data_IF_306424391342
#
_entry.id   IF_306424391342
#
_cell.length_a   1.000
_cell.length_b   1.000
_cell.length_c   1.000
_cell.angle_alpha   90.00
_cell.angle_beta   90.00
_cell.angle_gamma   90.00
#
_symmetry.space_group_name_H-M   'P 1'
#
loop_
_entity.id
_entity.type
_entity.pdbx_description
1 polymer ?
#
# COMPACT_ATOMS: atom_id res chain seq x y z
N UNK A 1 11.30 -6.50 -22.15
CA UNK A 1 11.69 -6.72 -20.78
C UNK A 1 11.26 -8.20 -20.46
N UNK A 2 10.23 -9.17 -20.93
CA UNK A 2 9.82 -9.69 -20.12
C UNK A 2 9.29 -10.11 -18.43
N UNK A 3 8.38 -8.88 -18.23
CA UNK A 3 8.21 -9.18 -16.67
C UNK A 3 6.87 -9.62 -16.70
N UNK A 4 6.52 -10.08 -15.24
CA UNK A 4 5.46 -11.32 -15.66
C UNK A 4 4.56 -10.04 -14.29
N UNK A 5 4.95 -9.05 -13.43
CA UNK A 5 4.46 -8.41 -12.42
C UNK A 5 5.17 -6.64 -12.50
N UNK A 6 3.74 -6.28 -12.66
CA UNK A 6 4.65 -4.43 -12.60
C UNK A 6 3.99 -3.47 -11.48
N UNK A 7 4.64 -2.83 -11.09
CA UNK A 7 4.20 -1.97 -10.01
C UNK A 7 4.13 -0.49 -10.90
N UNK A 8 3.22 0.20 -10.63
CA UNK A 8 2.71 1.45 -11.31
C UNK A 8 2.31 2.29 -9.78
N UNK A 9 3.24 3.47 -10.07
CA UNK A 9 3.09 4.78 -9.36
C UNK A 9 2.90 5.85 -10.19
N UNK A 10 2.57 6.77 -9.40
CA UNK A 10 2.43 8.53 -9.99
C UNK A 10 2.81 9.33 -9.23
N UNK A 11 2.74 10.59 -9.43
CA UNK A 11 2.71 11.99 -8.31
C UNK A 11 1.13 11.92 -8.32
N UNK A 12 0.31 12.85 -7.74
CA UNK A 12 -0.50 13.52 -7.35
C UNK A 12 -1.17 14.24 -8.16
N UNK A 13 -2.01 14.30 -8.63
CA UNK A 13 -3.01 14.96 -9.90
C UNK A 13 -3.87 16.00 -9.47
N UNK A 14 -3.50 16.56 -8.43
CA UNK A 14 -4.62 17.64 -7.52
C UNK A 14 -5.08 18.84 -8.54
N UNK A 15 -4.29 18.98 -9.49
CA UNK A 15 -4.53 20.06 -10.44
C UNK A 15 -5.28 19.58 -11.74
N UNK A 16 -6.00 18.27 -11.66
CA UNK A 16 -7.51 18.09 -12.54
C UNK A 16 -8.48 17.76 -11.68
N UNK A 17 -9.67 17.77 -12.48
CA UNK A 17 -10.83 17.98 -11.67
C UNK A 17 -11.22 16.57 -11.27
N UNK A 18 -10.49 15.53 -11.79
CA UNK A 18 -11.02 13.78 -11.59
C UNK A 18 -9.59 13.30 -10.81
N UNK A 19 -8.60 14.61 -10.22
CA UNK A 19 -7.64 13.79 -9.54
C UNK A 19 -6.81 12.78 -10.30
N UNK A 20 -6.74 12.89 -11.28
CA UNK A 20 -5.62 11.67 -12.28
C UNK A 20 -6.15 10.41 -12.43
N UNK A 21 -7.62 10.47 -11.64
CA UNK A 21 -8.40 8.78 -11.98
C UNK A 21 -8.82 8.03 -12.91
N UNK A 22 -9.25 9.21 -14.43
CA UNK A 22 -9.26 8.87 -15.56
C UNK A 22 -8.13 8.44 -16.34
N UNK A 23 -6.18 9.22 -16.29
CA UNK A 23 -4.86 8.79 -16.74
C UNK A 23 -4.91 7.32 -15.76
N UNK A 24 -4.58 7.08 -14.76
CA UNK A 24 -4.68 5.45 -14.01
C UNK A 24 -5.45 4.58 -14.97
N UNK A 25 -6.80 4.46 -14.79
CA UNK A 25 -7.43 3.58 -15.73
C UNK A 25 -7.36 3.45 -16.92
N UNK A 26 -6.66 4.63 -17.79
CA UNK A 26 -6.28 3.65 -18.90
C UNK A 26 -4.87 3.55 -18.72
N UNK A 27 -4.07 3.99 -18.23
CA UNK A 27 -2.97 3.53 -17.89
C UNK A 27 -3.20 1.71 -17.45
N UNK A 28 -3.84 1.75 -17.04
CA UNK A 28 -3.91 -0.16 -16.72
C UNK A 28 -4.84 -0.85 -17.84
N UNK A 29 -5.14 -0.10 -18.23
CA UNK A 29 -5.68 -0.84 -19.63
C UNK A 29 -4.97 -1.12 -20.81
N UNK A 30 -4.42 0.21 -21.01
CA UNK A 30 -3.09 0.38 -22.05
C UNK A 30 -2.29 -1.14 -21.50
N UNK A 31 -1.24 -0.95 -20.54
CA UNK A 31 -0.66 -2.01 -19.93
C UNK A 31 -1.04 -3.04 -20.11
N UNK A 32 -2.01 -3.52 -19.76
CA UNK A 32 -2.96 -5.09 -20.10
C UNK A 32 -2.68 -5.43 -21.50
N UNK A 33 -3.36 -4.35 -22.42
CA UNK A 33 -3.28 -4.54 -24.27
C UNK A 33 -1.96 -4.44 -24.32
N UNK A 34 -1.05 -4.25 -24.34
CA UNK A 34 -0.23 -4.34 -25.00
C UNK A 34 0.83 -5.11 -24.26
N UNK A 35 0.37 -5.72 -23.05
CA UNK A 35 1.22 -7.08 -22.27
C UNK A 35 0.41 -7.91 -21.66
N UNK A 36 -0.32 -8.76 -22.66
CA UNK A 36 -1.38 -9.93 -22.23
C UNK A 36 -0.75 -10.87 -21.28
N UNK A 37 -1.07 -10.87 -19.98
CA UNK A 37 -0.93 -11.92 -18.53
C UNK A 37 0.74 -10.73 -17.27
N UNK A 38 0.53 -9.98 -18.36
CA UNK A 38 0.94 -9.17 -16.92
C UNK A 38 0.32 -9.03 -15.73
N UNK A 39 0.58 -9.18 -14.67
CA UNK A 39 -0.22 -8.77 -13.34
C UNK A 39 0.24 -7.39 -13.17
N UNK A 40 -0.59 -6.43 -12.44
CA UNK A 40 -0.40 -5.51 -12.02
C UNK A 40 -0.69 -4.90 -10.50
N UNK A 41 0.05 -3.99 -9.35
CA UNK A 41 -0.31 -3.35 -8.65
C UNK A 41 0.03 -1.95 -9.09
N UNK A 42 -0.77 -0.97 -8.23
CA UNK A 42 -1.14 0.48 -8.04
C UNK A 42 -1.35 0.67 -6.94
N UNK A 43 0.00 1.61 -7.10
CA UNK A 43 0.45 2.97 -5.45
C UNK A 43 -0.48 4.13 -6.19
N UNK A 44 -1.80 4.03 -5.51
CA UNK A 44 -2.55 5.15 -5.67
C UNK A 44 -2.73 6.21 -5.02
N UNK A 45 -3.00 7.54 -5.48
CA UNK A 45 -3.42 8.57 -4.36
C UNK A 45 -4.63 8.22 -3.71
N UNK A 46 -4.82 8.94 -2.63
CA UNK A 46 -6.47 8.91 -1.86
C UNK A 46 -7.47 9.64 -2.50
N UNK A 47 -7.62 9.99 -3.29
CA UNK A 47 -8.07 10.94 -4.21
C UNK A 47 -9.73 11.49 -3.03
N UNK A 48 -9.41 12.08 -2.25
CA UNK A 48 -10.06 12.83 -0.93
C UNK A 48 -10.99 11.73 -0.75
N UNK A 49 -10.87 10.23 -0.54
CA UNK A 49 -11.73 9.40 -0.18
C UNK A 49 -12.83 9.07 -1.23
N UNK A 50 -13.17 9.82 -2.42
CA UNK A 50 -14.16 9.52 -3.41
C UNK A 50 -14.75 8.44 -4.03
N UNK A 51 -16.18 8.20 -3.69
CA UNK A 51 -15.86 6.57 -4.04
C UNK A 51 -15.98 6.37 -5.37
N UNK A 52 -17.11 7.99 -6.21
CA UNK A 52 -17.01 7.99 -7.61
C UNK A 52 -15.14 7.95 -8.30
N UNK A 53 -14.05 8.81 -8.35
CA UNK A 53 -13.26 8.49 -8.72
C UNK A 53 -12.31 7.36 -7.83
N UNK A 54 -12.36 6.68 -6.87
CA UNK A 54 -12.00 5.54 -7.09
C UNK A 54 -12.28 4.02 -7.83
N UNK A 55 -13.84 4.14 -7.78
CA UNK A 55 -14.27 3.23 -8.70
C UNK A 55 -14.05 3.38 -10.16
N UNK A 56 -13.64 4.40 -10.77
CA UNK A 56 -12.87 4.64 -12.15
C UNK A 56 -11.67 3.44 -11.90
N UNK A 57 -10.92 3.65 -11.02
CA UNK A 57 -9.83 3.18 -10.95
C UNK A 57 -9.87 1.40 -11.05
N UNK A 58 -10.75 1.20 -10.06
CA UNK A 58 -11.23 -0.54 -9.56
C UNK A 58 -12.13 -0.83 -10.61
N UNK A 59 -12.61 -0.39 -11.62
CA UNK A 59 -13.40 -0.53 -12.88
C UNK A 59 -12.45 -1.23 -13.74
N UNK A 60 -11.02 -0.63 -13.85
CA UNK A 60 -10.05 -1.02 -14.70
C UNK A 60 -8.99 -2.52 -14.13
N UNK A 61 -10.10 -2.82 -12.95
CA UNK A 61 -8.80 -4.07 -12.28
C UNK A 61 -7.82 -4.64 -12.42
N UNK A 62 -6.87 -3.64 -11.91
CA UNK A 62 -5.49 -4.05 -11.25
C UNK A 62 -5.55 -5.36 -9.90
N UNK A 63 -4.95 -6.20 -10.30
CA UNK A 63 -4.70 -7.34 -9.31
C UNK A 63 -4.54 -6.76 -7.69
N UNK A 64 -3.87 -5.72 -7.68
CA UNK A 64 -3.78 -5.18 -6.52
C UNK A 64 -3.44 -3.43 -6.60
N UNK A 65 -4.64 -3.45 -5.58
CA UNK A 65 -4.00 -1.60 -5.10
C UNK A 65 -3.46 -1.46 -3.76
N UNK A 66 -2.29 -0.87 -3.32
CA UNK A 66 -1.83 -0.47 -2.93
C UNK A 66 -2.30 1.51 -2.53
N UNK A 67 -2.60 1.87 -1.32
CA UNK A 67 -2.70 3.42 -0.88
C UNK A 67 -1.94 3.23 0.83
N UNK A 68 -0.97 3.99 0.63
CA UNK A 68 -0.31 3.97 1.73
C UNK A 68 -0.86 5.06 3.03
N UNK A 69 -0.69 4.48 4.40
CA UNK A 69 -0.92 5.35 5.56
C UNK A 69 0.37 5.96 5.95
N UNK A 70 1.88 5.83 5.38
CA UNK A 70 2.44 6.49 5.71
C UNK A 70 3.36 6.45 7.52
N UNK A 71 2.52 6.34 7.82
CA UNK A 71 2.50 6.53 9.34
C UNK A 71 1.61 6.40 10.69
N UNK A 72 2.07 6.19 12.24
CA UNK A 72 0.45 6.17 12.87
C UNK A 72 0.02 7.26 12.94
N UNK A 73 -1.31 7.06 13.29
CA UNK A 73 -2.55 7.94 13.43
C UNK A 73 -2.40 9.48 14.19
N UNK A 74 -1.30 8.90 14.93
CA UNK A 74 -0.70 10.39 16.19
C UNK A 74 -0.06 11.27 15.41
N UNK A 75 1.42 10.91 14.48
CA UNK A 75 2.08 11.42 13.51
C UNK A 75 1.51 11.60 12.19
N UNK A 76 0.13 11.56 11.60
CA UNK A 76 -0.16 11.83 9.97
C UNK A 76 -0.35 13.35 10.02
N UNK A 77 -0.75 14.03 11.12
CA UNK A 77 -0.77 15.37 10.81
C UNK A 77 0.39 16.46 10.69
N UNK A 78 1.59 15.37 11.28
CA UNK A 78 3.17 16.05 10.79
C UNK A 78 3.67 15.64 9.62
N UNK A 79 3.31 14.43 9.25
CA UNK A 79 4.22 13.77 8.03
C UNK A 79 3.70 14.24 6.89
N UNK A 80 2.17 14.19 6.89
CA UNK A 80 1.35 14.16 5.47
C UNK A 80 0.51 15.72 5.41
N UNK A 81 1.45 16.70 5.10
CA UNK A 81 -0.03 18.23 5.04
C UNK A 81 -1.00 17.89 4.72
N UNK A 82 -1.78 16.90 3.96
CA UNK A 82 -3.28 17.08 3.40
C UNK A 82 -4.01 15.75 3.36
N UNK A 83 -2.90 14.71 3.43
CA UNK A 83 -3.45 13.21 3.81
C UNK A 83 -4.06 12.90 5.36
N UNK A 84 -5.29 12.23 5.50
CA UNK A 84 -5.69 12.20 7.08
C UNK A 84 -5.66 10.59 7.09
N UNK A 85 -5.45 9.96 8.47
CA UNK A 85 -5.53 8.81 8.48
C UNK A 85 -6.49 8.38 8.37
N UNK A 86 -7.73 8.74 8.63
CA UNK A 86 -9.28 8.24 8.30
C UNK A 86 -9.66 7.85 7.23
N UNK A 87 -9.20 9.33 5.95
CA UNK A 87 -9.45 8.81 4.48
C UNK A 87 -8.48 8.12 3.78
N UNK A 88 -6.96 7.70 4.46
CA UNK A 88 -6.39 6.38 4.02
C UNK A 88 -7.48 5.18 4.09
N UNK A 89 -7.55 5.11 5.56
CA UNK A 89 -8.22 3.98 6.04
C UNK A 89 -9.66 3.45 5.17
N UNK A 90 -10.40 4.69 4.82
CA UNK A 90 -11.27 4.81 4.02
C UNK A 90 -11.27 3.68 2.64
N UNK A 91 -9.99 4.82 1.80
CA UNK A 91 -9.38 3.87 0.77
C UNK A 91 -9.10 2.78 0.85
N UNK A 92 -8.32 2.11 1.35
CA UNK A 92 -7.99 1.00 1.85
C UNK A 92 -9.08 -0.21 1.86
N UNK A 93 -10.52 0.09 2.81
CA UNK A 93 -11.67 -0.05 2.63
C UNK A 93 -12.61 -0.24 1.21
N UNK A 94 -12.71 1.05 0.55
CA UNK A 94 -12.95 0.41 -0.82
C UNK A 94 -12.65 -0.22 -1.39
N UNK A 95 -11.24 -0.57 -1.41
CA UNK A 95 -10.17 -1.25 -2.58
C UNK A 95 -10.58 -2.68 -1.94
N UNK A 96 -10.44 -3.09 -0.63
CA UNK A 96 -11.23 -4.61 -0.12
C UNK A 96 -12.67 -5.22 -0.37
N UNK A 97 -13.83 -4.02 -0.50
CA UNK A 97 -14.98 -3.92 -0.73
C UNK A 97 -15.36 -4.22 -2.31
N UNK A 98 -13.87 -4.05 -3.23
CA UNK A 98 -14.12 -4.01 -4.07
C UNK A 98 -13.73 -5.40 -4.78
N UNK A 99 -13.19 -6.30 -3.94
CA UNK A 99 -12.78 -7.85 -4.15
C UNK A 99 -11.68 -7.41 -5.00
N UNK A 100 -10.75 -6.31 -4.64
CA UNK A 100 -9.51 -5.92 -5.47
C UNK A 100 -8.18 -6.56 -4.10
N UNK A 101 -7.20 -7.09 -3.94
CA UNK A 101 -6.35 -7.27 -3.43
C UNK A 101 -5.80 -5.80 -2.46
N UNK A 102 -5.87 -5.42 -1.21
CA UNK A 102 -5.58 -3.98 -0.81
C UNK A 102 -4.45 -4.52 -0.03
N UNK A 103 -3.46 -3.55 -0.07
CA UNK A 103 -2.35 -3.21 0.44
C UNK A 103 -2.24 -1.91 1.12
N UNK A 104 -1.32 -1.99 2.00
CA UNK A 104 -1.06 -0.53 2.48
C UNK A 104 0.61 -0.76 3.07
N UNK A 105 1.17 0.29 3.39
CA UNK A 105 2.59 0.57 3.78
C UNK A 105 2.69 1.56 5.06
N UNK A 106 3.63 1.46 5.85
CA UNK A 106 4.32 2.81 6.81
C UNK A 106 5.53 2.51 6.71
N UNK A 107 6.39 3.28 7.53
CA UNK A 107 7.76 4.17 7.32
C UNK A 107 8.31 4.23 8.99
N UNK A 108 8.52 3.59 9.78
CA UNK A 108 9.56 3.46 11.02
C UNK A 108 10.63 4.37 11.43
N UNK A 109 10.82 4.95 12.49
CA UNK A 109 11.96 6.00 12.96
C UNK A 109 11.62 7.72 12.82
N UNK A 110 10.30 7.76 12.40
CA UNK A 110 9.77 9.05 13.16
C UNK A 110 9.23 9.70 14.11
N UNK A 111 9.12 8.55 14.88
CA UNK A 111 8.78 8.49 16.73
C UNK A 111 7.82 8.04 17.00
N UNK A 112 6.75 7.17 15.92
CA UNK A 112 5.81 6.34 16.27
C UNK A 112 6.45 5.22 17.45
N UNK A 113 5.21 4.95 18.46
CA UNK A 113 5.52 3.91 19.79
C UNK A 113 5.36 2.21 19.23
N UNK A 114 6.09 1.23 19.81
CA UNK A 114 5.25 0.08 19.46
C UNK A 114 4.20 -0.40 19.19
N UNK A 115 3.29 0.13 20.40
CA UNK A 115 2.15 0.07 20.58
C UNK A 115 1.27 0.88 19.48
N UNK A 116 1.67 1.81 18.79
CA UNK A 116 0.90 2.68 17.43
C UNK A 116 0.95 1.73 16.63
N UNK A 117 2.34 1.10 16.04
CA UNK A 117 2.46 0.34 14.91
C UNK A 117 1.49 -0.86 14.79
N UNK A 118 1.38 -1.51 16.48
CA UNK A 118 0.42 -2.61 15.94
C UNK A 118 -1.32 -2.07 16.29
N UNK A 119 -1.73 -0.91 16.57
CA UNK A 119 -2.75 -0.46 16.38
C UNK A 119 -3.41 -0.27 15.05
N UNK A 120 -1.91 0.20 14.30
CA UNK A 120 -2.14 0.52 13.07
C UNK A 120 -2.30 -0.54 12.53
N UNK A 121 -2.02 -1.85 12.70
CA UNK A 121 -1.75 -3.01 12.06
C UNK A 121 -3.57 -3.36 12.61
N UNK A 122 -3.99 -3.20 13.32
CA UNK A 122 -5.40 -3.68 13.38
C UNK A 122 -6.37 -2.49 12.66
N UNK A 123 -6.25 -1.40 12.92
CA UNK A 123 -6.98 -0.63 12.07
C UNK A 123 -7.17 -0.93 10.69
N UNK A 124 -5.97 -1.51 10.23
CA UNK A 124 -5.56 -1.48 8.38
C UNK A 124 -6.38 -3.54 8.37
N UNK A 125 -6.19 -4.36 8.87
CA UNK A 125 -6.96 -5.44 9.44
C UNK A 125 -8.44 -5.38 9.46
N UNK A 126 -9.00 -4.30 10.25
CA UNK A 126 -10.60 -4.08 10.18
C UNK A 126 -10.98 -3.73 9.37
N UNK A 127 -10.24 -3.31 8.43
CA UNK A 127 -10.65 -2.66 6.55
C UNK A 127 -10.65 -3.16 5.97
N UNK A 128 -10.06 -4.94 5.88
CA UNK A 128 -9.97 -5.52 4.80
C UNK A 128 -8.46 -5.79 4.11
N UNK A 129 -7.46 -4.89 4.55
CA UNK A 129 -6.43 -4.91 4.59
C UNK A 129 -5.51 -6.24 4.38
N UNK A 130 -5.53 -6.86 3.10
CA UNK A 130 -4.63 -8.26 3.05
C UNK A 130 -2.96 -7.76 3.31
N UNK A 131 -2.24 -7.01 2.94
CA UNK A 131 -0.70 -7.11 2.51
C UNK A 131 -0.21 -5.48 3.38
N UNK A 132 0.87 -5.96 4.19
CA UNK A 132 1.65 -4.53 4.91
C UNK A 132 2.60 -4.51 4.32
N UNK A 133 3.20 -3.37 4.17
CA UNK A 133 4.96 -3.17 4.11
C UNK A 133 5.48 -1.86 4.76
N UNK A 134 6.61 -2.95 5.88
CA UNK A 134 7.18 -1.62 6.75
C UNK A 134 8.75 -1.83 6.61
N UNK A 135 8.69 -0.23 6.46
CA UNK A 135 10.18 -0.03 5.88
C UNK A 135 10.80 1.20 6.47
N UNK A 136 12.19 1.51 7.15
CA UNK A 136 12.75 2.73 7.93
C UNK A 136 12.41 3.47 6.80
N UNK A 137 11.95 4.88 7.33
CA UNK A 137 11.79 6.35 6.97
C UNK A 137 13.79 6.71 6.58
N UNK A 138 13.49 7.29 5.56
CA UNK A 138 15.17 7.64 4.85
C UNK A 138 14.78 8.81 4.58
N UNK A 139 15.78 9.72 5.18
CA UNK A 139 15.42 10.89 5.04
C UNK A 139 15.65 11.42 3.65
N UNK A 140 14.44 11.99 2.69
CA UNK A 140 15.39 12.44 1.09
C UNK A 140 15.53 13.42 0.87
N UNK A 141 15.77 14.73 2.02
CA UNK A 141 16.60 15.72 1.48
C UNK A 141 16.56 16.62 3.24
N UNK A 142 16.99 18.13 3.19
CA UNK A 142 17.62 18.36 4.25
C UNK A 142 16.20 19.12 5.00
N UNK A 143 15.48 19.30 4.22
CA UNK A 143 13.89 20.20 4.69
C UNK A 143 12.81 18.84 4.88
N UNK A 144 13.05 17.85 4.28
CA UNK A 144 12.29 16.84 5.13
C UNK A 144 12.73 16.41 6.78
N UNK A 145 11.81 15.55 7.16
CA UNK A 145 11.84 15.17 9.00
C UNK A 145 13.00 14.75 8.83
N UNK A 146 13.76 14.75 10.14
CA UNK A 146 15.07 14.13 10.67
C UNK A 146 14.21 12.49 10.66
N UNK A 147 15.16 11.74 10.80
CA UNK A 147 15.32 10.05 11.06
C UNK A 147 14.97 10.30 12.99
N UNK A 148 14.32 10.30 13.72
CA UNK A 148 14.20 10.51 15.23
C UNK A 148 15.17 8.72 15.45
N UNK A 149 14.71 8.12 14.63
CA UNK A 149 15.30 6.39 15.48
C UNK A 149 15.61 5.57 14.38
N UNK A 150 16.76 5.13 14.16
CA UNK A 150 17.20 3.78 13.57
C UNK A 150 16.89 2.46 13.78
N UNK A 151 15.63 1.75 13.44
CA UNK A 151 14.82 0.34 13.86
C UNK A 151 15.68 -0.56 13.70
N UNK A 152 16.12 -1.48 14.43
CA UNK A 152 16.88 -2.42 14.57
C UNK A 152 16.05 -3.64 13.21
N UNK A 153 16.85 -4.45 12.72
CA UNK A 153 16.03 -5.52 12.11
C UNK A 153 15.34 -6.53 13.24
N UNK A 154 15.54 -6.67 14.34
CA UNK A 154 15.07 -7.37 14.94
C UNK A 154 13.91 -6.82 15.37
N UNK A 155 13.48 -5.42 15.05
CA UNK A 155 12.39 -5.35 15.21
C UNK A 155 11.42 -4.78 14.68
N UNK A 156 12.04 -4.76 13.35
CA UNK A 156 11.12 -5.59 11.87
C UNK A 156 10.74 -6.43 11.83
N UNK A 157 11.86 -7.53 12.31
CA UNK A 157 10.85 -9.38 12.26
C UNK A 157 10.14 -9.43 13.02
N UNK A 158 10.23 -8.09 14.17
CA UNK A 158 8.90 -8.92 14.91
C UNK A 158 7.55 -7.97 14.89
N UNK A 159 7.81 -6.74 14.13
CA UNK A 159 6.28 -6.41 13.47
C UNK A 159 5.97 -7.15 12.33
N UNK A 160 6.70 -7.91 11.25
CA UNK A 160 6.63 -8.90 10.36
C UNK A 160 5.68 -10.11 10.79
N UNK A 161 6.50 -11.02 12.00
CA UNK A 161 5.94 -12.32 13.20
C UNK A 161 4.25 -11.77 13.58
N UNK A 162 4.05 -10.51 14.32
CA UNK A 162 3.03 -9.78 14.92
C UNK A 162 2.09 -9.71 14.12
N UNK A 163 2.34 -9.09 12.73
CA UNK A 163 1.14 -8.75 11.71
C UNK A 163 0.74 -9.95 11.01
N UNK A 164 1.50 -11.13 10.36
CA UNK A 164 1.43 -12.31 10.54
C UNK A 164 0.43 -13.40 11.28
N UNK A 165 0.39 -12.94 12.36
CA UNK A 165 0.11 -13.63 13.64
C UNK A 165 -1.28 -13.02 13.74
N UNK A 166 -1.93 -11.27 13.30
CA UNK A 166 -3.11 -10.95 13.63
C UNK A 166 -3.55 -10.92 12.63
N UNK A 167 -3.42 -11.56 11.19
CA UNK A 167 -3.82 -12.25 10.16
C UNK A 167 -4.15 -11.14 8.77
N UNK A 168 -2.63 -10.94 8.69
CA UNK A 168 -2.17 -10.08 7.42
C UNK A 168 -1.98 -11.32 6.66
N UNK A 169 -2.26 -11.29 4.84
CA UNK A 169 -1.89 -12.48 4.49
C UNK A 169 -0.13 -12.28 3.78
N UNK A 170 -0.14 -11.12 4.19
CA UNK A 170 1.88 -10.71 3.63
C UNK A 170 1.77 -9.76 4.72
N UNK A 171 3.27 -10.00 4.93
CA UNK A 171 3.92 -8.90 5.73
C UNK A 171 5.39 -8.34 5.29
N UNK A 172 5.91 -7.77 4.49
CA UNK A 172 7.02 -7.15 4.29
C UNK A 172 7.84 -5.95 5.41
N UNK A 173 8.32 -6.70 6.19
CA UNK A 173 9.06 -5.37 6.86
C UNK A 173 10.58 -5.84 7.39
N UNK A 174 11.29 -4.95 6.67
CA UNK A 174 12.63 -4.78 6.79
C UNK A 174 13.18 -3.57 6.61
N UNK A 175 14.19 -3.14 7.11
CA UNK A 175 14.96 -1.73 6.77
C UNK A 175 15.09 -1.06 5.48
N UNK A 176 15.23 -1.81 4.07
CA UNK A 176 15.01 -1.52 3.29
C UNK A 176 13.69 -2.05 2.41
N UNK A 177 12.67 -2.43 2.88
CA UNK A 177 11.49 -2.16 2.46
C UNK A 177 10.69 -1.00 1.70
N UNK A 178 10.58 -1.31 0.61
CA UNK A 178 9.57 -0.08 -0.04
C UNK A 178 8.18 -0.82 -0.49
N UNK A 179 7.47 -0.16 -1.23
CA UNK A 179 5.72 -0.86 -1.43
C UNK A 179 6.31 -1.55 -2.76
N UNK A 180 6.71 -1.45 -3.75
CA UNK A 180 7.23 -2.23 -4.67
C UNK A 180 7.72 -3.54 -4.45
N UNK A 181 8.55 -4.10 -2.92
CA UNK A 181 8.96 -4.94 -2.38
C UNK A 181 8.22 -6.25 -2.59
N UNK A 182 8.77 -7.22 -3.44
CA UNK A 182 8.23 -8.76 -3.38
C UNK A 182 6.88 -8.61 -3.72
N UNK A 183 6.23 -7.43 -4.59
CA UNK A 183 5.15 -7.36 -5.19
C UNK A 183 4.76 -8.60 -5.47
N UNK A 184 5.20 -9.28 -6.70
CA UNK A 184 4.91 -10.49 -6.95
C UNK A 184 4.09 -11.79 -6.58
N UNK A 185 4.36 -11.88 -4.94
CA UNK A 185 4.17 -12.44 -4.48
C UNK A 185 2.38 -12.13 -3.53
N UNK A 186 2.22 -10.94 -3.73
CA UNK A 186 0.82 -10.38 -2.93
C UNK A 186 -0.29 -10.86 -4.20
N UNK A 187 -0.40 -11.34 -5.22
CA UNK A 187 -1.17 -11.71 -5.86
C UNK A 187 -2.22 -12.92 -5.53
N UNK A 188 -3.59 -12.93 -5.91
CA UNK A 188 -3.81 -13.97 -5.46
C UNK A 188 -3.47 -15.50 -5.87
N UNK A 189 -3.16 -16.33 -5.01
CA UNK A 189 -2.55 -17.48 -5.86
C UNK A 189 -4.38 -18.61 -5.30
N UNK A 190 -5.09 -18.27 -6.35
CA UNK A 190 -6.55 -18.64 -5.94
C UNK A 190 -6.16 -20.23 -6.56
N UNK A 191 -5.26 -20.25 -7.29
CA UNK A 191 -4.92 -21.34 -8.33
C UNK A 191 -4.22 -22.85 -8.22
N UNK A 192 -3.58 -22.56 -6.56
CA UNK A 192 -2.64 -23.46 -6.47
C UNK A 192 -3.30 -24.87 -5.23
N UNK A 193 -5.05 -24.71 -5.09
CA UNK A 193 -5.68 -25.98 -4.60
C UNK A 193 -5.92 -27.22 -5.55
N UNK A 194 -5.02 -27.96 -6.51
CA UNK A 194 -5.18 -28.91 -7.34
C UNK A 194 -3.66 -29.56 -7.82
N UNK A 195 -2.92 -30.31 -7.15
CA UNK A 195 -2.00 -31.23 -7.91
C UNK A 195 -1.30 -31.07 -6.57
N UNK A 196 -1.48 -32.21 -5.42
CA UNK A 196 -0.73 -33.08 -4.89
C UNK A 196 -1.00 -34.64 -4.50
N UNK A 197 -0.83 -35.18 -5.42
CA UNK A 197 -1.29 -36.31 -5.10
C UNK A 197 0.69 -36.91 -5.52
#
# INVERSE_FOLDING_TARGET
>A
MGIRHAVITSVDRDDLPDKGAGFWADTIRAVREVNPGVTMETLIPDFDGRPELLNVVFDARPEVISHNLETVRRLTSEIRSRAKYDTSLGVVRQIAAAGIVAKSGIMLGLGETPEEILETMDDLLAVGCQVMTIGQYLRPSREHLTVKEWIRPEQFKFYEEAGLKKGFRFVESQPLVRSSYHAEKHINSNHDTGNRI
#
